data_IF_754653601622
#
_entry.id   IF_754653601622
#
_cell.length_a   1.000
_cell.length_b   1.000
_cell.length_c   1.000
_cell.angle_alpha   90.00
_cell.angle_beta   90.00
_cell.angle_gamma   90.00
#
_symmetry.space_group_name_H-M   'P 1'
#
loop_
_entity.id
_entity.type
_entity.pdbx_description
1 polymer ?
#
# COMPACT_ATOMS: atom_id res chain seq x y z
N UNK A 1 -3.09 -4.10 66.09
CA UNK A 1 -3.39 -5.88 65.63
C UNK A 1 -4.16 -5.28 63.68
N UNK A 2 -3.08 -5.68 63.35
CA UNK A 2 -3.43 -5.13 61.76
C UNK A 2 -3.14 -6.44 61.16
N UNK A 3 -4.87 -6.33 60.28
CA UNK A 3 -4.92 -7.38 59.30
C UNK A 3 -4.89 -6.63 57.81
N UNK A 4 -3.83 -6.95 56.84
CA UNK A 4 -3.55 -6.61 55.91
C UNK A 4 -4.19 -7.67 54.76
N UNK A 5 -5.72 -7.01 54.69
CA UNK A 5 -6.23 -7.73 53.47
C UNK A 5 -6.10 -7.39 51.80
N UNK A 6 -4.94 -8.84 51.34
CA UNK A 6 -3.94 -8.64 50.39
C UNK A 6 -5.15 -8.54 49.37
N UNK A 7 -5.50 -7.73 48.47
CA UNK A 7 -5.84 -7.68 47.28
C UNK A 7 -5.24 -8.14 46.01
N UNK A 8 -5.76 -9.69 45.71
CA UNK A 8 -5.44 -10.00 44.41
C UNK A 8 -5.72 -9.60 43.11
N UNK A 9 -5.26 -8.85 42.78
CA UNK A 9 -5.66 -8.53 41.12
C UNK A 9 -5.46 -9.37 40.62
N UNK A 10 -6.83 -10.53 39.61
CA UNK A 10 -6.66 -11.28 39.01
C UNK A 10 -6.55 -10.89 37.42
N UNK A 11 -5.49 -10.78 36.85
CA UNK A 11 -5.69 -10.34 35.15
C UNK A 11 -6.12 -11.38 34.30
N UNK A 12 -7.14 -11.33 34.45
CA UNK A 12 -7.64 -12.77 33.11
C UNK A 12 -7.62 -11.74 32.14
N UNK A 13 -6.10 -11.75 31.51
CA UNK A 13 -6.55 -11.48 30.09
C UNK A 13 -6.69 -12.86 28.99
N UNK A 14 -7.32 -13.23 28.91
CA UNK A 14 -7.89 -14.42 28.30
C UNK A 14 -9.14 -13.94 26.88
N UNK A 15 -8.56 -12.87 26.04
CA UNK A 15 -9.35 -12.96 24.88
C UNK A 15 -8.86 -13.61 23.78
N UNK A 16 -9.17 -14.97 23.87
CA UNK A 16 -8.19 -16.34 23.03
C UNK A 16 -9.72 -16.28 21.66
N UNK A 17 -9.68 -15.27 20.98
CA UNK A 17 -10.80 -14.96 19.64
C UNK A 17 -9.80 -16.05 19.10
N UNK A 18 -10.11 -17.02 18.52
CA UNK A 18 -9.46 -17.98 17.19
C UNK A 18 -9.63 -17.11 16.17
N UNK A 19 -9.41 -16.02 15.62
CA UNK A 19 -9.43 -14.98 14.53
C UNK A 19 -8.07 -15.26 13.77
N UNK A 20 -8.02 -16.07 12.40
CA UNK A 20 -7.13 -15.96 11.70
C UNK A 20 -6.12 -14.99 11.70
N UNK A 21 -4.84 -14.83 11.71
CA UNK A 21 -3.97 -14.25 11.40
C UNK A 21 -4.19 -12.87 10.69
N UNK A 22 -4.25 -11.53 10.74
CA UNK A 22 -4.30 -10.41 10.00
C UNK A 22 -3.24 -9.54 9.87
N UNK A 23 -2.85 -8.92 9.08
CA UNK A 23 -2.03 -7.67 8.80
C UNK A 23 -2.82 -6.59 7.96
N UNK A 24 -2.31 -5.66 8.89
CA UNK A 24 -3.04 -4.24 8.45
C UNK A 24 -2.08 -3.50 7.23
N UNK A 25 -2.56 -3.25 6.11
CA UNK A 25 -1.81 -2.47 4.95
C UNK A 25 -2.36 -0.97 5.16
N UNK A 26 -1.93 -0.02 5.44
CA UNK A 26 -2.14 1.41 5.88
C UNK A 26 -1.37 1.84 4.16
N UNK A 27 -2.60 3.22 4.00
CA UNK A 27 -2.88 3.57 3.01
C UNK A 27 -2.46 5.16 2.50
N UNK A 28 -1.53 6.02 2.80
CA UNK A 28 -1.95 7.34 3.20
C UNK A 28 -1.54 7.96 2.12
N UNK A 29 -2.32 9.30 2.13
CA UNK A 29 -2.66 10.43 0.85
C UNK A 29 -1.91 11.40 1.21
N UNK A 30 -0.81 12.24 0.73
CA UNK A 30 -0.11 13.59 0.85
C UNK A 30 -0.04 14.11 -0.45
N UNK A 31 0.86 15.37 0.27
CA UNK A 31 0.99 16.42 -1.69
C UNK A 31 -0.52 17.00 -1.83
N UNK A 32 -1.69 17.48 -1.53
CA UNK A 32 -3.07 17.58 -1.82
C UNK A 32 -3.53 18.50 -1.04
N UNK A 33 -4.12 19.79 -1.58
CA UNK A 33 -4.84 20.30 -0.73
C UNK A 33 -6.05 20.11 -0.15
N UNK A 34 -7.02 18.94 -1.18
CA UNK A 34 -7.81 17.97 -1.07
C UNK A 34 -8.05 16.80 -0.34
N UNK A 35 -7.03 16.90 0.63
CA UNK A 35 -6.91 15.56 1.29
C UNK A 35 -7.87 14.07 1.76
N UNK A 36 -8.85 14.82 1.93
CA UNK A 36 -9.92 14.33 2.74
C UNK A 36 -10.89 13.60 1.89
N UNK A 37 -11.03 14.35 0.94
CA UNK A 37 -11.69 14.12 -0.33
C UNK A 37 -10.98 13.33 -1.40
N UNK A 38 -9.98 13.57 -1.40
CA UNK A 38 -8.57 12.39 -2.38
C UNK A 38 -8.68 11.10 -1.84
N UNK A 39 -8.85 11.33 -0.58
CA UNK A 39 -9.06 9.87 0.24
C UNK A 39 -9.82 9.27 0.44
N UNK A 40 -11.48 9.89 0.25
CA UNK A 40 -12.52 9.08 -0.02
C UNK A 40 -12.82 8.64 -1.57
N UNK A 41 -12.46 9.42 -2.73
CA UNK A 41 -12.46 8.91 -3.65
C UNK A 41 -11.11 7.22 -4.45
N UNK A 42 -9.87 8.13 -3.41
CA UNK A 42 -8.96 6.38 -3.27
C UNK A 42 -9.54 5.48 -2.32
N UNK A 43 -10.80 5.59 -1.37
CA UNK A 43 -11.07 4.63 -0.57
C UNK A 43 -12.41 4.31 -1.57
N UNK A 44 -13.31 4.78 -2.65
CA UNK A 44 -14.37 4.33 -3.37
C UNK A 44 -13.69 3.90 -4.37
N UNK A 45 -12.88 4.11 -4.58
CA UNK A 45 -11.96 3.20 -6.48
C UNK A 45 -11.38 1.61 -5.74
N UNK A 46 -10.83 1.85 -4.49
CA UNK A 46 -10.40 0.58 -3.31
C UNK A 46 -11.77 -0.52 -3.82
N UNK A 47 -12.56 0.12 -2.96
CA UNK A 47 -13.67 -0.98 -2.70
C UNK A 47 -14.64 -0.95 -4.37
N UNK A 48 -14.35 -0.20 -4.98
CA UNK A 48 -15.19 -0.84 -6.29
C UNK A 48 -14.13 -1.74 -7.31
N UNK A 49 -12.91 -1.41 -7.21
CA UNK A 49 -11.94 -2.59 -7.84
C UNK A 49 -12.03 -4.22 -7.56
N UNK A 50 -12.65 -4.75 -8.80
CA UNK A 50 -13.03 -6.34 -8.82
C UNK A 50 -12.52 -7.31 -8.03
N UNK A 51 -11.41 -7.56 -8.00
CA UNK A 51 -10.23 -8.30 -7.47
C UNK A 51 -9.91 -8.04 -5.63
N UNK A 52 -10.63 -6.71 -5.37
CA UNK A 52 -10.59 -6.62 -3.80
C UNK A 52 -11.78 -6.60 -3.35
N UNK A 53 -13.31 -6.66 -4.43
CA UNK A 53 -14.11 -7.58 -3.82
C UNK A 53 -14.59 -8.84 -3.84
N UNK A 54 -13.86 -9.32 -4.75
CA UNK A 54 -13.80 -10.84 -4.43
C UNK A 54 -13.24 -11.04 -3.03
N UNK A 55 -12.03 -10.86 -2.67
CA UNK A 55 -11.15 -10.89 -1.89
C UNK A 55 -12.36 -10.44 -0.52
N UNK A 56 -12.95 -8.95 -0.63
CA UNK A 56 -13.87 -8.67 0.37
C UNK A 56 -14.93 -10.12 0.84
N UNK A 57 -15.56 -10.39 -0.37
CA UNK A 57 -16.77 -11.72 -0.53
C UNK A 57 -16.13 -12.92 0.15
N UNK A 58 -15.32 -12.84 0.08
CA UNK A 58 -14.19 -14.20 0.78
C UNK A 58 -13.84 -14.16 2.60
N UNK A 59 -14.05 -12.74 2.89
CA UNK A 59 -13.60 -12.48 4.30
C UNK A 59 -12.03 -12.45 4.44
N UNK A 60 -11.59 -12.34 3.23
CA UNK A 60 -9.83 -12.09 3.32
C UNK A 60 -9.53 -10.61 3.50
N UNK A 61 -10.05 -9.73 3.01
CA UNK A 61 -9.78 -8.27 3.29
C UNK A 61 -11.16 -7.71 3.70
N UNK A 62 -10.74 -6.35 4.61
CA UNK A 62 -11.92 -5.94 5.27
C UNK A 62 -11.23 -4.26 5.10
N UNK A 63 -11.87 -3.52 4.38
CA UNK A 63 -11.90 -1.89 4.42
C UNK A 63 -11.92 -0.97 5.54
N UNK A 64 -11.10 -0.12 6.23
CA UNK A 64 -11.30 0.25 7.47
C UNK A 64 -10.88 1.84 7.63
N UNK A 65 -11.31 3.05 8.01
CA UNK A 65 -10.58 4.33 7.64
C UNK A 65 -9.84 4.45 9.84
N UNK A 66 -8.46 4.69 9.73
CA UNK A 66 -7.47 4.76 11.08
C UNK A 66 -7.52 6.22 10.87
N UNK A 67 -6.88 6.29 12.03
CA UNK A 67 -6.10 7.76 12.52
C UNK A 67 -4.92 7.69 11.65
N UNK A 68 -5.00 8.87 11.00
CA UNK A 68 -3.20 8.99 10.28
C UNK A 68 -2.06 8.99 11.64
N UNK A 69 -0.93 8.15 11.52
CA UNK A 69 0.17 8.39 12.17
C UNK A 69 0.99 9.53 12.04
N UNK A 70 0.83 10.26 10.68
CA UNK A 70 1.71 11.36 11.11
C UNK A 70 1.01 12.64 11.70
N UNK A 71 -0.29 12.58 11.93
CA UNK A 71 -0.71 13.32 13.07
C UNK A 71 -0.63 13.69 14.31
N UNK A 72 0.09 13.17 14.63
CA UNK A 72 0.82 12.84 16.15
C UNK A 72 1.43 14.82 16.63
N UNK A 73 1.88 15.09 15.96
CA UNK A 73 2.26 16.28 15.92
C UNK A 73 1.96 17.80 15.79
N UNK A 74 0.77 17.81 15.16
CA UNK A 74 -0.10 18.71 14.86
C UNK A 74 -1.50 19.13 15.86
N UNK A 75 -0.76 20.01 16.81
CA UNK A 75 -1.91 20.33 17.71
C UNK A 75 -2.91 21.57 17.18
N UNK A 76 -3.51 20.92 16.57
CA UNK A 76 -5.03 22.04 15.89
C UNK A 76 -5.44 21.72 14.77
N UNK A 77 -5.50 20.50 14.25
CA UNK A 77 -6.11 20.15 12.93
C UNK A 77 -7.07 19.05 12.87
N UNK A 78 -7.93 19.17 11.66
CA UNK A 78 -9.32 17.86 11.56
C UNK A 78 -8.21 16.75 11.80
N UNK A 79 -8.77 15.90 12.11
CA UNK A 79 -8.31 14.15 11.99
C UNK A 79 -8.16 13.75 10.92
N UNK A 80 -7.06 13.89 10.40
CA UNK A 80 -6.57 13.10 8.77
C UNK A 80 -6.61 11.41 9.30
N UNK A 81 -7.26 11.06 8.82
CA UNK A 81 -7.33 9.48 8.51
C UNK A 81 -6.64 8.87 6.89
N UNK A 82 -6.29 7.52 7.42
CA UNK A 82 -5.52 6.90 6.42
C UNK A 82 -6.50 5.89 6.06
N UNK A 83 -6.47 4.88 4.81
CA UNK A 83 -7.18 3.66 4.49
C UNK A 83 -6.71 2.56 5.33
N UNK A 84 -7.05 1.75 6.05
CA UNK A 84 -6.94 0.68 6.70
C UNK A 84 -7.54 -0.43 5.50
N UNK A 85 -6.10 -1.60 5.03
CA UNK A 85 -6.78 -3.00 4.36
C UNK A 85 -6.55 -4.00 5.37
N UNK A 86 -7.40 -4.75 5.86
CA UNK A 86 -7.30 -5.66 7.29
C UNK A 86 -7.21 -6.74 6.11
N UNK A 87 -5.88 -7.54 6.07
CA UNK A 87 -6.17 -8.68 5.54
C UNK A 87 -5.46 -9.67 5.82
N UNK A 88 -6.13 -11.17 5.69
CA UNK A 88 -5.74 -12.44 6.12
C UNK A 88 -4.09 -12.39 5.71
N UNK A 89 -2.83 -13.27 6.85
CA UNK A 89 -1.95 -13.11 6.42
C UNK A 89 -1.16 -13.66 5.63
N UNK A 90 -1.97 -15.27 5.08
CA UNK A 90 -1.95 -15.68 3.62
C UNK A 90 -2.03 -14.95 2.29
N UNK A 91 -2.81 -13.95 2.34
CA UNK A 91 -2.94 -13.73 1.13
C UNK A 91 -2.74 -11.70 1.22
N UNK A 92 -1.83 -11.55 2.00
CA UNK A 92 -1.35 -10.19 2.41
C UNK A 92 -0.22 -9.81 1.16
N UNK A 93 0.34 -10.66 0.49
CA UNK A 93 1.32 -10.25 -0.03
C UNK A 93 0.37 -10.21 -1.59
N UNK A 94 -0.49 -10.86 -1.93
CA UNK A 94 -1.18 -10.70 -3.93
C UNK A 94 -1.79 -9.32 -3.52
N UNK A 95 -3.03 -9.53 -2.40
CA UNK A 95 -3.64 -8.21 -1.93
C UNK A 95 -2.79 -7.04 -2.09
N UNK A 96 -1.85 -7.08 -1.45
CA UNK A 96 -0.60 -5.69 -1.47
C UNK A 96 -0.81 -5.35 -2.77
N UNK A 97 0.00 -6.47 -3.64
CA UNK A 97 -0.26 -5.89 -4.77
C UNK A 97 -1.20 -5.69 -5.81
N UNK A 98 -2.47 -6.40 -5.94
CA UNK A 98 -3.85 -5.23 -6.27
C UNK A 98 -3.87 -4.31 -6.08
N UNK A 99 -3.75 -4.21 -4.67
CA UNK A 99 -4.44 -2.75 -3.53
C UNK A 99 -3.29 -1.93 -4.62
N UNK A 100 -2.00 -2.42 -4.53
CA UNK A 100 -0.57 -1.16 -5.03
C UNK A 100 -1.50 -1.03 -6.75
N UNK A 101 -1.40 -1.38 -7.24
CA UNK A 101 -2.04 -1.77 -8.70
C UNK A 101 -2.81 -0.60 -9.01
N UNK A 102 -4.16 -0.61 -7.67
CA UNK A 102 -4.94 0.09 -8.09
C UNK A 102 -4.76 1.10 -7.73
N UNK A 103 -3.91 1.60 -6.23
CA UNK A 103 -3.61 3.04 -6.04
C UNK A 103 -2.72 3.79 -7.63
N UNK A 104 -2.16 2.76 -7.92
CA UNK A 104 -1.11 3.45 -8.72
C UNK A 104 -2.10 3.97 -9.60
N UNK A 105 -3.22 3.19 -10.00
CA UNK A 105 -4.14 3.75 -11.61
C UNK A 105 -5.05 4.80 -11.52
N UNK A 106 -5.24 4.54 -10.12
CA UNK A 106 -5.95 5.78 -9.15
C UNK A 106 -4.99 6.96 -9.33
N UNK A 107 -3.88 7.16 -8.53
CA UNK A 107 -3.21 7.99 -8.51
C UNK A 107 -2.56 8.57 -10.14
N UNK A 108 -2.33 8.19 -11.21
CA UNK A 108 -2.10 8.67 -12.38
C UNK A 108 -3.46 9.34 -13.13
N UNK A 109 -4.60 8.99 -12.63
CA UNK A 109 -5.63 9.84 -13.07
C UNK A 109 -5.65 10.92 -12.22
N UNK A 110 -5.38 10.94 -10.84
CA UNK A 110 -5.49 12.44 -9.98
C UNK A 110 -4.64 12.86 -10.70
N UNK A 111 -3.19 12.57 -10.68
CA UNK A 111 -2.05 13.66 -11.06
C UNK A 111 -2.46 14.40 -12.47
N UNK A 112 -3.23 14.05 -13.23
CA UNK A 112 -3.66 14.15 -14.44
C UNK A 112 -4.84 16.21 -14.41
N UNK A 113 -5.32 15.23 -13.13
CA UNK A 113 -6.83 16.26 -12.73
C UNK A 113 -5.90 17.84 -11.94
N UNK A 114 -4.93 17.23 -10.90
CA UNK A 114 -4.08 18.11 -10.00
C UNK A 114 -4.23 19.43 -10.70
N UNK A 115 -4.13 20.32 -9.83
CA UNK A 115 -3.45 21.77 -9.83
C UNK A 115 -1.93 21.46 -10.03
N UNK A 116 -1.17 22.15 -10.79
CA UNK A 116 0.36 22.22 -10.87
C UNK A 116 1.05 22.46 -9.65
N UNK A 117 0.29 23.02 -8.96
CA UNK A 117 1.08 23.57 -7.22
C UNK A 117 0.83 22.17 -6.39
N UNK A 118 -0.06 21.02 -6.84
CA UNK A 118 -0.11 19.75 -6.24
C UNK A 118 1.16 18.73 -6.27
N UNK A 119 1.35 18.05 -5.78
CA UNK A 119 2.03 16.82 -5.76
C UNK A 119 1.41 15.79 -5.21
N UNK A 120 0.18 15.13 -5.53
CA UNK A 120 -0.29 14.00 -4.93
C UNK A 120 0.32 13.02 -4.88
N UNK A 121 0.89 12.32 -3.88
CA UNK A 121 1.56 11.04 -3.34
C UNK A 121 0.70 9.87 -2.59
N UNK A 122 0.99 9.01 -2.90
CA UNK A 122 0.40 7.81 -1.74
C UNK A 122 1.23 6.91 -1.72
N UNK A 123 1.40 6.44 -0.27
CA UNK A 123 1.94 5.53 0.27
C UNK A 123 1.55 4.20 0.93
N UNK A 124 1.63 3.34 0.98
CA UNK A 124 1.51 2.10 1.09
C UNK A 124 2.55 0.98 1.84
N UNK A 125 1.99 0.84 3.13
CA UNK A 125 2.51 0.50 4.30
C UNK A 125 2.31 -0.27 5.05
N UNK A 126 2.93 -1.88 5.51
CA UNK A 126 2.09 -3.00 6.00
C UNK A 126 2.57 -3.08 7.67
N UNK A 127 1.82 -3.11 8.72
CA UNK A 127 2.02 -2.61 10.03
C UNK A 127 3.05 -4.59 10.34
N UNK A 128 3.65 -3.98 10.82
CA UNK A 128 4.10 -5.26 11.42
C UNK A 128 5.29 -6.05 10.50
N UNK A 129 5.44 -5.43 9.17
CA UNK A 129 6.54 -5.84 8.18
C UNK A 129 7.31 -4.72 7.69
N UNK A 130 7.64 -4.09 8.41
CA UNK A 130 9.07 -3.19 8.39
C UNK A 130 9.65 -3.25 7.49
N UNK A 131 10.26 -4.62 7.72
CA UNK A 131 11.43 -5.11 7.14
C UNK A 131 11.35 -5.58 5.57
N UNK A 132 9.62 -5.89 5.08
CA UNK A 132 9.33 -6.46 4.09
C UNK A 132 9.30 -5.82 2.50
N UNK A 133 10.54 -4.83 2.24
CA UNK A 133 10.35 -4.08 1.02
C UNK A 133 9.20 -4.21 -0.25
N UNK A 134 8.86 -5.51 -0.35
CA UNK A 134 8.09 -5.80 -1.13
C UNK A 134 6.50 -4.81 -0.58
N UNK A 135 5.76 -4.87 0.68
CA UNK A 135 5.21 -4.51 1.03
C UNK A 135 4.91 -2.94 1.89
N UNK A 136 6.31 -2.27 1.27
CA UNK A 136 6.28 -0.53 0.89
C UNK A 136 6.57 -0.25 0.02
N UNK A 137 5.35 0.67 -0.19
CA UNK A 137 5.42 1.35 -1.84
C UNK A 137 5.38 2.56 -1.79
N UNK A 138 5.79 3.62 -2.42
CA UNK A 138 5.67 4.80 -2.30
C UNK A 138 5.19 5.16 -3.77
N UNK A 139 4.06 6.36 -4.66
CA UNK A 139 4.20 6.54 -5.98
C UNK A 139 5.44 7.48 -6.84
N UNK A 140 6.48 7.95 -5.70
CA UNK A 140 7.43 8.59 -6.00
C UNK A 140 9.04 7.71 -6.51
N UNK A 141 8.80 6.53 -5.80
CA UNK A 141 9.99 5.49 -5.94
C UNK A 141 9.67 5.25 -7.29
N UNK A 142 10.55 5.34 -8.00
CA UNK A 142 10.21 4.71 -9.52
C UNK A 142 10.25 3.23 -9.35
N UNK A 143 10.00 2.15 -10.24
CA UNK A 143 9.78 0.46 -10.51
C UNK A 143 11.20 0.51 -10.53
N UNK A 144 11.28 -0.11 -9.29
CA UNK A 144 12.63 -0.97 -9.88
C UNK A 144 12.97 -1.26 -10.94
N UNK A 145 13.52 -1.34 -11.89
CA UNK A 145 14.42 -2.01 -13.29
C UNK A 145 14.81 -3.10 -13.18
N UNK A 146 13.56 -3.91 -13.00
CA UNK A 146 13.99 -5.31 -13.36
C UNK A 146 14.48 -5.22 -14.70
N UNK A 147 16.09 -5.82 -14.53
CA UNK A 147 16.89 -5.94 -15.15
C UNK A 147 16.45 -7.17 -16.38
N UNK A 148 15.77 -6.76 -17.74
CA UNK A 148 15.07 -7.30 -18.74
C UNK A 148 16.83 -7.51 -19.25
N UNK A 149 16.76 -8.62 -19.48
CA UNK A 149 18.16 -9.17 -20.50
C UNK A 149 18.67 -8.54 -21.47
N UNK A 150 19.78 -7.87 -21.01
CA UNK A 150 19.89 -6.73 -21.97
C UNK A 150 20.00 -7.56 -23.64
N UNK A 151 19.14 -6.56 -24.84
CA UNK A 151 19.19 -7.13 -26.15
C UNK A 151 20.60 -7.55 -26.91
N UNK A 152 20.70 -8.87 -26.62
CA UNK A 152 22.30 -9.22 -27.45
C UNK A 152 22.31 -8.15 -28.68
N UNK A 153 23.46 -7.50 -28.45
CA UNK A 153 24.26 -6.92 -29.68
C UNK A 153 24.01 -8.02 -30.70
N UNK A 154 23.16 -7.57 -32.27
CA UNK A 154 23.91 -8.65 -33.36
C UNK A 154 24.67 -7.66 -33.61
N UNK A 155 25.37 -8.17 -34.02
CA UNK A 155 26.77 -7.42 -34.43
C UNK A 155 26.45 -7.48 -36.32
N UNK A 156 26.23 -6.27 -36.89
CA UNK A 156 26.10 -6.44 -38.41
C UNK A 156 27.77 -7.46 -38.84
N UNK A 157 27.63 -8.38 -39.22
CA UNK A 157 28.16 -9.29 -40.09
C UNK A 157 28.93 -8.20 -41.65
N UNK A 158 30.03 -8.15 -41.61
CA UNK A 158 30.73 -7.35 -42.77
C UNK A 158 31.02 -8.47 -43.76
N UNK A 159 30.03 -8.40 -44.58
CA UNK A 159 29.90 -9.38 -45.75
C UNK A 159 30.78 -8.58 -46.79
N UNK A 160 31.73 -8.38 -47.09
CA UNK A 160 32.68 -7.87 -48.07
C UNK A 160 32.57 -8.80 -49.25
N UNK A 161 32.06 -8.97 -50.68
CA UNK A 161 32.14 -9.60 -51.39
C UNK A 161 32.17 -9.32 -52.82
N UNK A 162 33.24 -8.52 -53.18
CA UNK A 162 33.18 -8.09 -54.80
C UNK A 162 33.67 -9.39 -55.57
N UNK A 163 33.05 -9.69 -56.64
CA UNK A 163 33.76 -10.03 -57.55
C UNK A 163 33.43 -9.14 -58.71
N UNK A 164 35.00 -9.05 -59.09
CA UNK A 164 35.60 -8.69 -60.63
C UNK A 164 34.97 -9.64 -61.70
N UNK A 165 35.04 -9.41 -62.65
CA UNK A 165 35.53 -10.48 -64.05
C UNK A 165 34.30 -10.13 -65.28
N UNK A 166 35.37 -9.32 -66.50
CA UNK A 166 35.26 -9.22 -67.32
C UNK A 166 34.12 -8.57 -68.14
#
# INVERSE_FOLDING_TARGET
MADSGRVGGQVTGDGGGGGDPTVALRITVSGTHRRKEDLAALCAWLESAPALNEARGRAELRVERGVSRTQSESMGGDLVQDILLIVAAEAVRPLADIAWNSVRTWHRNRRRLANPEEEPRVRLDAEGFESDPALHRDTDTPPASGGGPAPGGRQPGHGDDRPEGV
#
